data_IF_648034080922
#
_entry.id   IF_648034080922
#
_cell.length_a   1.000
_cell.length_b   1.000
_cell.length_c   1.000
_cell.angle_alpha   90.00
_cell.angle_beta   90.00
_cell.angle_gamma   90.00
#
_symmetry.space_group_name_H-M   'P 1'
#
loop_
_entity.id
_entity.type
_entity.pdbx_description
1 polymer ?
#
# COMPACT_ATOMS: atom_id res chain seq x y z
N UNK A 1 -8.07 7.25 12.40
CA UNK A 1 -7.31 6.19 11.82
C UNK A 1 -6.51 6.91 10.11
N UNK A 2 -5.07 6.72 10.75
CA UNK A 2 -4.36 7.28 9.92
C UNK A 2 -3.64 6.68 9.27
N UNK A 3 -3.69 6.92 7.61
CA UNK A 3 -2.93 6.95 7.04
C UNK A 3 -1.18 6.81 6.63
N UNK A 4 -0.63 5.64 6.69
CA UNK A 4 1.12 5.96 6.40
C UNK A 4 1.24 5.73 5.13
N UNK A 5 2.61 6.32 4.55
CA UNK A 5 2.93 6.22 3.72
C UNK A 5 4.96 6.05 4.07
N UNK A 6 5.44 4.64 3.72
CA UNK A 6 6.60 4.42 4.07
C UNK A 6 7.44 4.27 2.63
N UNK A 7 8.61 4.51 2.71
CA UNK A 7 9.56 4.41 1.43
C UNK A 7 10.63 3.46 1.86
N UNK A 8 11.49 3.06 1.08
CA UNK A 8 12.79 2.37 0.85
C UNK A 8 13.85 3.67 1.18
N UNK A 9 13.47 4.45 0.78
CA UNK A 9 14.62 5.95 0.86
C UNK A 9 14.58 6.39 2.12
N UNK A 10 13.88 6.07 3.18
CA UNK A 10 13.72 6.28 4.44
C UNK A 10 15.07 5.95 5.31
N UNK A 11 16.17 6.72 6.34
CA UNK A 11 16.56 6.17 6.79
C UNK A 11 16.02 4.58 8.01
N UNK A 12 17.04 3.77 7.78
CA UNK A 12 16.82 2.82 8.80
C UNK A 12 15.60 2.08 8.14
N UNK A 13 14.63 2.26 6.91
CA UNK A 13 13.71 1.26 6.15
C UNK A 13 14.60 0.05 5.91
N UNK A 14 13.44 -0.96 5.84
CA UNK A 14 14.07 -2.26 5.49
C UNK A 14 14.69 -2.50 4.24
N UNK A 15 15.37 -3.37 3.85
CA UNK A 15 15.74 -3.79 2.46
C UNK A 15 14.80 -4.68 2.12
N UNK A 16 14.44 -4.38 0.88
CA UNK A 16 13.72 -5.93 0.13
C UNK A 16 14.71 -5.93 -1.20
N UNK A 17 15.09 -7.58 -1.58
CA UNK A 17 15.86 -8.04 -2.25
C UNK A 17 15.35 -9.81 -3.00
N UNK A 18 16.08 -10.10 -3.10
CA UNK A 18 15.94 -11.86 -3.80
C UNK A 18 16.37 -12.23 -2.73
N UNK A 19 16.39 -12.64 -1.37
CA UNK A 19 16.35 -13.19 -0.56
C UNK A 19 15.29 -13.78 0.30
N UNK A 20 15.28 -15.40 0.81
CA UNK A 20 14.40 -15.55 1.67
C UNK A 20 13.96 -14.75 3.16
N UNK A 21 13.02 -14.52 3.33
CA UNK A 21 12.52 -13.57 4.12
C UNK A 21 12.43 -12.48 4.35
N UNK A 22 13.14 -11.45 3.03
CA UNK A 22 13.35 -10.65 2.65
C UNK A 22 12.03 -9.26 2.82
N UNK A 23 10.26 -10.06 2.53
CA UNK A 23 9.61 -9.36 2.41
C UNK A 23 8.92 -9.60 3.57
N UNK A 24 8.73 -10.84 4.33
CA UNK A 24 8.26 -11.25 5.54
C UNK A 24 8.69 -10.08 6.24
N UNK A 25 10.38 -9.64 6.58
CA UNK A 25 10.99 -8.59 7.53
C UNK A 25 10.73 -7.06 6.99
N UNK A 26 10.55 -6.96 5.92
CA UNK A 26 9.94 -5.75 5.34
C UNK A 26 8.24 -5.10 6.02
N UNK A 27 7.02 -6.50 5.50
CA UNK A 27 5.88 -6.19 6.11
C UNK A 27 5.82 -6.06 8.04
N UNK A 28 6.73 -7.07 8.47
CA UNK A 28 6.64 -6.73 10.05
C UNK A 28 7.13 -6.05 10.35
N UNK A 29 8.33 -5.43 9.54
CA UNK A 29 8.60 -3.54 10.34
C UNK A 29 7.59 -2.80 9.95
N UNK A 30 6.96 -2.51 8.41
CA UNK A 30 6.33 -1.83 8.27
C UNK A 30 4.98 -1.98 8.73
N UNK A 31 4.38 -2.94 9.18
CA UNK A 31 2.92 -2.77 9.38
C UNK A 31 3.25 -3.23 11.01
N UNK A 32 4.37 -4.13 11.86
CA UNK A 32 4.01 -3.86 13.55
C UNK A 32 4.80 -3.35 14.39
N UNK A 33 6.07 -3.13 13.82
CA UNK A 33 7.51 -2.98 14.75
C UNK A 33 7.84 -1.31 14.86
N UNK A 34 7.31 -0.49 13.27
CA UNK A 34 8.31 0.18 13.31
C UNK A 34 9.79 0.42 12.63
N UNK A 35 10.37 1.65 12.38
CA UNK A 35 11.92 1.20 12.02
C UNK A 35 12.45 2.61 12.44
N UNK A 36 14.10 2.93 11.97
CA UNK A 36 14.66 4.00 12.71
C UNK A 36 14.41 4.70 14.10
N UNK A 37 14.51 3.39 15.25
CA UNK A 37 14.34 3.89 17.03
C UNK A 37 15.87 4.50 17.23
N UNK A 38 15.03 5.85 17.67
CA UNK A 38 16.67 6.62 18.39
C UNK A 38 15.59 7.69 19.22
N UNK A 39 16.90 7.96 20.13
CA UNK A 39 16.48 9.12 21.17
C UNK A 39 16.97 10.61 20.57
N UNK A 40 15.87 11.33 21.37
CA UNK A 40 15.86 12.65 20.75
C UNK A 40 17.21 13.32 21.72
N UNK A 41 17.96 14.40 20.91
CA UNK A 41 18.68 15.35 21.60
C UNK A 41 18.00 16.04 22.39
N UNK A 42 16.65 16.82 21.79
CA UNK A 42 15.91 17.49 22.13
C UNK A 42 14.81 18.01 21.21
N UNK A 43 13.15 18.14 22.35
CA UNK A 43 11.79 18.26 21.82
C UNK A 43 11.36 19.54 22.45
N UNK A 44 11.21 20.47 21.48
CA UNK A 44 10.99 22.06 22.27
C UNK A 44 9.49 22.57 21.25
N UNK A 45 8.71 22.70 22.12
CA UNK A 45 7.40 23.50 21.55
C UNK A 45 7.68 24.78 22.01
N UNK A 46 7.31 25.34 20.39
CA UNK A 46 7.14 26.77 20.41
C UNK A 46 5.72 27.31 19.65
N UNK A 47 5.39 28.24 19.90
CA UNK A 47 4.16 28.75 18.95
C UNK A 47 3.32 27.44 18.40
N UNK A 48 2.76 26.56 19.48
CA UNK A 48 2.03 25.34 18.77
C UNK A 48 2.43 24.53 17.73
N UNK A 49 4.03 24.52 17.82
CA UNK A 49 4.73 23.64 16.87
C UNK A 49 6.04 23.06 17.66
N UNK A 50 6.02 21.50 17.64
CA UNK A 50 7.07 21.22 18.26
C UNK A 50 7.99 20.59 17.48
N UNK A 51 9.48 20.89 18.22
CA UNK A 51 10.74 20.35 17.11
C UNK A 51 11.61 19.50 17.55
N UNK A 52 11.55 18.42 16.86
CA UNK A 52 12.30 17.08 17.54
C UNK A 52 13.86 17.22 16.90
N UNK A 53 15.06 17.75 17.77
CA UNK A 53 16.35 17.31 17.43
C UNK A 53 16.69 15.89 17.12
N UNK A 54 17.53 15.55 16.35
CA UNK A 54 18.60 14.28 16.39
C UNK A 54 19.35 14.59 15.63
N UNK A 55 20.93 15.01 16.30
CA UNK A 55 22.00 15.36 15.90
C UNK A 55 22.91 14.14 14.70
N UNK A 56 22.18 13.05 15.28
CA UNK A 56 22.85 11.56 14.59
C UNK A 56 21.88 11.23 13.37
N UNK A 57 20.60 12.14 13.13
CA UNK A 57 19.66 12.21 11.80
C UNK A 57 18.73 11.44 12.32
N UNK A 58 17.90 11.19 11.49
CA UNK A 58 16.00 10.63 11.83
C UNK A 58 15.91 9.76 10.41
N UNK A 59 14.83 9.42 10.89
CA UNK A 59 13.63 8.64 9.59
C UNK A 59 12.67 9.14 9.42
N UNK A 60 12.17 10.57 10.18
CA UNK A 60 11.30 11.32 9.65
C UNK A 60 11.47 11.88 8.47
N UNK A 61 10.22 11.97 7.38
CA UNK A 61 10.57 12.61 6.35
C UNK A 61 8.78 13.14 5.91
N UNK A 62 9.01 14.44 5.78
CA UNK A 62 7.80 15.30 5.37
C UNK A 62 6.66 14.54 5.31
N UNK A 63 5.16 14.73 5.99
CA UNK A 63 3.88 13.58 5.58
C UNK A 63 3.78 12.13 6.03
N UNK A 64 5.24 11.48 6.72
CA UNK A 64 5.41 10.47 7.49
C UNK A 64 4.85 11.01 8.59
N UNK A 65 4.59 9.88 9.48
CA UNK A 65 4.18 9.54 10.87
C UNK A 65 5.01 8.83 11.74
N UNK A 66 5.72 9.53 12.48
CA UNK A 66 6.76 9.47 13.76
C UNK A 66 5.79 9.20 15.03
N UNK A 67 5.72 7.32 15.93
CA UNK A 67 6.22 7.60 17.20
C UNK A 67 6.81 7.97 18.24
N UNK A 68 6.33 8.88 19.29
CA UNK A 68 7.07 10.16 20.09
C UNK A 68 6.60 9.65 21.08
N UNK A 69 7.80 8.51 22.26
CA UNK A 69 7.42 8.04 23.40
C UNK A 69 8.96 8.73 24.31
N UNK A 70 8.02 8.78 26.06
CA UNK A 70 8.94 8.93 27.25
C UNK A 70 9.18 10.75 27.40
N UNK A 71 8.53 11.54 26.72
CA UNK A 71 7.83 12.94 26.92
C UNK A 71 7.37 13.48 27.69
N UNK A 72 7.61 14.40 28.64
CA UNK A 72 7.00 15.28 29.49
C UNK A 72 6.81 16.57 28.33
N UNK A 73 5.55 17.02 28.73
CA UNK A 73 4.33 16.88 28.54
C UNK A 73 4.05 15.54 27.63
N UNK A 74 2.79 15.04 28.41
CA UNK A 74 2.25 13.44 28.00
C UNK A 74 1.86 13.70 26.39
N UNK A 75 1.19 15.00 26.55
CA UNK A 75 0.70 15.18 24.68
C UNK A 75 1.29 15.18 23.81
N UNK A 76 2.76 15.06 24.35
CA UNK A 76 3.79 14.94 23.49
C UNK A 76 4.36 13.56 22.52
N UNK A 77 3.52 13.00 23.20
CA UNK A 77 4.33 10.99 22.75
C UNK A 77 2.30 10.71 21.96
N UNK A 78 2.77 9.65 21.46
CA UNK A 78 1.84 9.02 20.49
C UNK A 78 2.33 9.10 19.10
N UNK A 79 1.32 9.11 17.57
CA UNK A 79 1.56 9.26 16.59
C UNK A 79 1.66 10.62 16.19
N UNK A 80 2.69 10.85 15.57
CA UNK A 80 2.63 12.53 15.30
C UNK A 80 3.04 12.50 13.37
N UNK A 81 1.93 13.82 12.90
CA UNK A 81 2.21 13.86 11.49
C UNK A 81 3.81 14.52 11.43
N UNK A 82 4.52 14.45 10.95
CA UNK A 82 5.68 15.42 10.06
C UNK A 82 5.46 16.33 8.98
N UNK A 83 5.33 17.80 9.59
CA UNK A 83 5.32 18.84 8.98
C UNK A 83 6.39 19.47 8.15
N UNK A 84 7.54 19.15 8.49
CA UNK A 84 8.60 19.47 8.08
C UNK A 84 9.80 18.87 8.33
N UNK A 85 11.02 18.55 7.83
CA UNK A 85 12.96 17.89 8.27
C UNK A 85 13.78 18.68 7.75
N UNK A 86 14.74 18.11 8.30
CA UNK A 86 15.81 18.28 7.33
C UNK A 86 16.78 17.07 8.11
N UNK A 87 17.74 17.46 7.38
CA UNK A 87 18.51 16.19 8.17
C UNK A 87 18.88 15.47 10.27
N UNK A 88 18.51 16.07 10.36
CA UNK A 88 18.97 16.36 11.88
C UNK A 88 17.45 17.03 12.83
N UNK A 89 16.53 17.57 12.12
CA UNK A 89 15.35 18.10 13.07
C UNK A 89 14.02 17.18 12.17
N UNK A 90 13.30 17.26 12.63
CA UNK A 90 11.46 17.36 12.17
C UNK A 90 10.49 18.45 12.90
N UNK A 91 9.61 18.44 12.42
CA UNK A 91 8.52 19.36 13.05
C UNK A 91 6.80 18.45 13.28
N UNK A 92 6.49 18.61 14.40
CA UNK A 92 4.98 18.03 14.16
C UNK A 92 4.37 19.20 15.36
N UNK A 93 2.84 18.91 14.86
CA UNK A 93 1.32 19.63 15.55
C UNK A 93 1.90 19.52 17.12
N UNK A 94 1.63 20.31 17.71
CA UNK A 94 1.60 20.35 19.06
C UNK A 94 0.83 21.85 19.68
N UNK A 95 -0.46 21.77 18.98
CA UNK A 95 -1.47 23.08 19.51
C UNK A 95 -2.29 22.59 20.67
N UNK A 96 -1.91 23.36 21.57
CA UNK A 96 -2.72 23.16 22.75
C UNK A 96 -1.64 22.51 24.10
N UNK A 97 -0.35 22.98 23.61
CA UNK A 97 0.69 22.44 24.79
C UNK A 97 1.57 23.76 24.62
N UNK A 98 1.76 24.30 25.64
CA UNK A 98 2.66 25.43 26.04
C UNK A 98 3.77 25.84 25.50
N UNK A 99 4.44 26.94 24.90
CA UNK A 99 5.83 26.60 25.20
C UNK A 99 7.11 26.32 26.34
N UNK A 100 7.37 24.89 26.20
CA UNK A 100 8.53 24.54 26.51
C UNK A 100 9.31 24.09 25.93
N UNK A 101 10.70 23.20 26.63
CA UNK A 101 11.31 22.63 26.70
C UNK A 101 11.24 21.04 26.97
N UNK A 102 10.49 20.00 26.29
CA UNK A 102 10.39 18.62 26.56
C UNK A 102 10.93 18.01 27.87
N UNK A 103 11.17 17.09 28.55
CA UNK A 103 11.72 16.52 29.47
C UNK A 103 11.58 14.60 29.61
N UNK A 104 12.51 14.23 30.08
CA UNK A 104 12.60 12.90 29.96
C UNK A 104 13.62 12.19 28.63
N UNK A 105 13.21 10.67 28.96
CA UNK A 105 14.05 9.92 27.75
C UNK A 105 13.20 10.00 26.53
N UNK A 106 13.39 10.66 25.64
CA UNK A 106 12.38 11.12 24.77
C UNK A 106 12.74 10.51 23.14
N UNK A 107 12.33 9.29 23.00
CA UNK A 107 12.46 8.38 21.74
C UNK A 107 11.09 8.65 20.55
N UNK A 108 11.91 8.47 19.50
CA UNK A 108 11.50 8.54 17.80
C UNK A 108 11.59 7.02 17.12
N UNK A 109 10.80 6.89 16.16
CA UNK A 109 10.84 5.93 15.23
C UNK A 109 9.58 6.48 14.01
N UNK A 110 9.93 5.57 13.08
CA UNK A 110 8.79 5.38 11.86
C UNK A 110 7.51 4.39 12.69
N UNK A 111 6.85 5.39 12.66
CA UNK A 111 5.57 4.31 13.01
C UNK A 111 4.61 3.55 12.07
N UNK A 112 4.58 2.21 12.74
CA UNK A 112 4.03 1.13 11.88
C UNK A 112 2.67 1.65 11.39
N UNK A 113 1.79 0.47 10.38
CA UNK A 113 0.70 1.20 10.56
C UNK A 113 -0.01 0.62 11.07
N UNK A 114 0.37 -0.64 12.46
CA UNK A 114 -0.61 -1.22 13.49
C UNK A 114 -1.25 -2.26 13.66
N UNK A 115 -0.91 -2.87 12.55
CA UNK A 115 -1.19 -4.23 12.16
C UNK A 115 -0.62 -5.17 13.81
N UNK A 116 -1.52 -6.42 13.74
CA UNK A 116 -0.83 -7.29 14.67
C UNK A 116 -0.07 -8.57 14.23
N UNK A 117 0.94 -9.13 14.72
CA UNK A 117 1.48 -10.45 14.52
C UNK A 117 0.90 -11.81 15.13
N UNK A 118 0.12 -12.27 13.87
CA UNK A 118 -0.65 -13.63 15.00
C UNK A 118 0.32 -14.73 15.39
N UNK A 119 0.60 -15.50 14.20
CA UNK A 119 1.49 -16.54 13.81
C UNK A 119 2.77 -16.24 13.16
N UNK A 120 3.24 -16.80 13.50
CA UNK A 120 5.20 -16.71 12.37
C UNK A 120 5.63 -18.16 12.92
N UNK A 121 7.14 -18.19 12.09
CA UNK A 121 7.96 -18.93 11.66
C UNK A 121 8.91 -18.19 11.39
N UNK A 122 10.18 -18.95 10.91
CA UNK A 122 11.69 -18.13 10.52
C UNK A 122 11.49 -17.17 9.49
N UNK A 123 10.41 -17.79 8.60
CA UNK A 123 10.05 -16.96 6.89
C UNK A 123 8.70 -17.05 6.77
N UNK A 124 7.96 -17.33 7.00
CA UNK A 124 6.12 -17.19 7.39
C UNK A 124 5.72 -16.40 8.39
N UNK A 125 5.12 -15.60 7.94
CA UNK A 125 4.47 -14.44 8.68
C UNK A 125 2.82 -14.82 8.40
N UNK A 126 2.19 -14.30 9.95
CA UNK A 126 0.53 -13.96 9.45
C UNK A 126 0.27 -12.52 10.23
N UNK A 127 -0.06 -11.59 9.69
CA UNK A 127 -0.82 -10.64 10.12
C UNK A 127 -2.08 -10.57 10.23
N UNK A 128 -2.70 -9.83 10.67
CA UNK A 128 -4.47 -9.43 10.95
C UNK A 128 -4.39 -7.99 11.50
N UNK A 129 -5.56 -7.53 10.99
CA UNK A 129 -5.72 -6.18 11.30
C UNK A 129 -6.46 -6.38 13.25
N UNK A 130 -5.95 -5.30 13.84
CA UNK A 130 -6.63 -5.71 15.37
C UNK A 130 -7.70 -4.45 15.00
N UNK A 131 -8.26 -3.73 14.02
CA UNK A 131 -9.37 -2.96 14.00
C UNK A 131 -10.95 -3.29 13.84
N UNK A 132 -11.94 -3.57 15.22
CA UNK A 132 -12.97 -4.14 15.48
C UNK A 132 -13.58 -3.35 14.48
N UNK A 133 -13.52 -2.57 13.52
CA UNK A 133 -14.28 -2.04 12.32
C UNK A 133 -14.30 -2.55 10.68
N UNK A 134 -13.15 -3.52 11.17
CA UNK A 134 -12.70 -4.07 9.87
C UNK A 134 -13.41 -5.62 9.73
N UNK A 135 -13.17 -6.08 8.88
CA UNK A 135 -13.17 -7.67 8.57
C UNK A 135 -12.38 -8.62 9.69
N UNK A 136 -11.14 -8.14 10.13
CA UNK A 136 -10.09 -9.04 10.27
C UNK A 136 -9.77 -9.88 10.00
N UNK A 137 -9.56 -10.36 8.87
CA UNK A 137 -9.16 -11.59 8.25
C UNK A 137 -7.52 -11.44 8.40
N UNK A 138 -7.16 -12.90 8.21
CA UNK A 138 -5.93 -13.30 8.12
C UNK A 138 -5.19 -13.44 6.65
N UNK A 139 -4.03 -12.53 6.67
CA UNK A 139 -2.73 -12.64 5.68
C UNK A 139 -1.37 -13.55 6.22
N UNK A 140 -1.25 -14.73 5.43
CA UNK A 140 -0.37 -15.08 5.61
C UNK A 140 0.87 -14.82 4.38
N UNK A 141 2.15 -15.03 4.49
CA UNK A 141 2.95 -14.68 3.70
C UNK A 141 3.84 -15.78 4.09
N UNK A 142 4.30 -16.29 2.95
CA UNK A 142 5.38 -17.41 2.96
C UNK A 142 6.38 -17.27 2.08
N UNK A 143 7.49 -16.48 2.87
CA UNK A 143 8.51 -16.21 2.36
C UNK A 143 9.86 -16.97 1.79
N UNK A 144 9.54 -18.47 2.01
CA UNK A 144 10.90 -18.91 1.96
C UNK A 144 11.62 -19.15 0.21
N UNK A 145 10.59 -18.71 -0.89
CA UNK A 145 10.88 -18.22 -2.02
C UNK A 145 12.26 -17.30 -2.02
N UNK A 146 12.92 -16.81 -3.09
CA UNK A 146 13.90 -15.91 -3.50
C UNK A 146 13.68 -15.11 -4.71
N UNK A 147 12.52 -15.33 -5.13
CA UNK A 147 12.43 -14.23 -6.00
C UNK A 147 10.67 -13.69 -5.59
N UNK A 148 10.27 -14.92 -5.05
CA UNK A 148 9.12 -14.68 -4.83
C UNK A 148 8.45 -15.14 -3.63
N UNK A 149 7.41 -14.56 -2.97
CA UNK A 149 6.80 -15.38 -1.67
C UNK A 149 5.15 -15.53 -2.23
N UNK A 150 4.75 -16.79 -1.32
CA UNK A 150 3.81 -17.39 -1.53
C UNK A 150 2.73 -16.51 -0.79
N UNK A 151 1.13 -16.21 -1.12
CA UNK A 151 0.34 -15.27 -0.54
C UNK A 151 -1.13 -16.49 -0.28
N UNK A 152 -1.92 -16.06 1.10
CA UNK A 152 -2.86 -16.72 1.10
C UNK A 152 -4.06 -15.71 2.28
N UNK A 153 -4.65 -15.31 2.16
CA UNK A 153 -5.59 -14.99 3.38
C UNK A 153 -6.71 -16.22 3.70
N UNK A 154 -7.34 -15.68 5.04
CA UNK A 154 -8.23 -16.40 5.77
C UNK A 154 -8.75 -15.78 6.47
N UNK A 155 -10.15 -16.41 6.27
CA UNK A 155 -11.09 -15.57 7.32
C UNK A 155 -11.02 -16.35 9.03
N UNK A 156 -10.33 -17.43 9.81
CA UNK A 156 -9.85 -17.45 10.45
C UNK A 156 -8.53 -18.68 10.39
N UNK A 157 -7.68 -18.49 11.55
CA UNK A 157 -6.45 -19.19 11.59
C UNK A 157 -6.72 -19.44 12.84
N UNK A 158 -5.69 -20.92 13.40
CA UNK A 158 -5.22 -21.01 14.32
C UNK A 158 -3.83 -21.58 14.73
N UNK A 159 -3.21 -21.35 13.40
CA UNK A 159 -1.63 -21.52 13.48
C UNK A 159 -1.02 -20.74 11.87
N UNK A 160 0.37 -21.16 11.91
CA UNK A 160 0.55 -20.25 11.05
C UNK A 160 0.14 -21.15 9.37
N UNK A 161 -0.17 -22.36 9.30
CA UNK A 161 -0.45 -23.04 8.11
C UNK A 161 -2.10 -23.57 8.46
N UNK A 162 -2.75 -23.49 9.45
CA UNK A 162 -4.20 -23.87 9.59
C UNK A 162 -4.88 -23.14 9.78
N UNK A 163 -5.86 -22.59 8.77
CA UNK A 163 -6.87 -21.87 8.94
C UNK A 163 -8.12 -22.58 7.61
N UNK A 164 -9.13 -21.63 7.57
CA UNK A 164 -10.45 -21.58 7.32
C UNK A 164 -11.13 -20.80 6.10
N UNK A 165 -11.48 -21.29 5.00
CA UNK A 165 -12.38 -19.67 4.37
C UNK A 165 -10.93 -18.97 3.75
N UNK A 166 -10.18 -19.91 3.00
CA UNK A 166 -9.18 -19.31 1.85
C UNK A 166 -9.68 -19.06 0.87
N UNK A 167 -8.76 -17.38 0.51
CA UNK A 167 -8.83 -16.41 -0.77
C UNK A 167 -7.29 -16.07 -0.92
N UNK A 168 -6.84 -16.79 -2.47
CA UNK A 168 -7.68 -17.66 -3.06
C UNK A 168 -7.65 -18.93 -2.34
N UNK A 169 -8.56 -19.76 -3.33
CA UNK A 169 -8.63 -21.50 -2.57
C UNK A 169 -7.69 -21.54 -3.53
N UNK A 170 -7.36 -22.97 -3.44
CA UNK A 170 -6.86 -24.50 -4.23
C UNK A 170 -7.17 -24.42 -5.70
N UNK A 171 -8.07 -24.20 -5.63
CA UNK A 171 -9.02 -24.38 -7.13
C UNK A 171 -9.07 -22.94 -8.29
N UNK A 172 -8.41 -21.81 -7.34
CA UNK A 172 -8.69 -20.85 -8.09
C UNK A 172 -6.59 -20.95 -7.81
N UNK A 173 -5.95 -20.92 -7.39
CA UNK A 173 -4.67 -20.69 -7.23
C UNK A 173 -4.15 -21.33 -6.29
N UNK A 174 -3.20 -23.02 -6.69
CA UNK A 174 -3.31 -23.99 -6.14
C UNK A 174 -1.77 -23.28 -4.75
N UNK A 175 -1.70 -23.90 -3.45
CA UNK A 175 -1.12 -23.27 -2.81
C UNK A 175 -1.08 -22.16 -2.42
N UNK A 176 -1.95 -21.26 -2.86
CA UNK A 176 -2.11 -19.74 -2.83
C UNK A 176 -1.38 -18.68 -4.11
N UNK A 177 -1.63 -17.52 -3.56
CA UNK A 177 -0.92 -16.56 -4.58
C UNK A 177 0.03 -16.49 -4.25
N UNK A 178 1.30 -15.70 -5.46
CA UNK A 178 2.38 -15.28 -5.06
C UNK A 178 2.18 -13.71 -5.12
N UNK A 179 3.10 -13.02 -4.84
CA UNK A 179 4.06 -11.72 -4.29
C UNK A 179 5.72 -11.70 -4.67
N UNK A 180 5.37 -10.65 -6.20
CA UNK A 180 6.80 -10.76 -6.41
C UNK A 180 7.70 -10.06 -5.86
N UNK A 181 8.98 -10.13 -5.23
CA UNK A 181 9.67 -9.05 -4.19
C UNK A 181 11.15 -8.84 -4.73
N UNK A 182 11.39 -9.48 -5.88
CA UNK A 182 12.83 -9.22 -6.40
C UNK A 182 12.98 -10.20 -8.44
N UNK A 183 13.60 -9.47 -9.44
CA UNK A 183 13.65 -10.38 -10.36
C UNK A 183 15.08 -10.98 -10.62
N UNK A 184 15.29 -11.09 -9.09
CA UNK A 184 16.91 -12.00 -9.13
C UNK A 184 16.81 -12.92 -7.64
N UNK A 185 17.25 -13.87 -7.58
CA UNK A 185 17.61 -14.72 -6.33
C UNK A 185 19.33 -14.06 -5.88
N UNK A 186 19.36 -12.93 -5.42
CA UNK A 186 20.54 -12.27 -4.76
C UNK A 186 20.26 -11.14 -4.15
N UNK A 187 20.92 -10.06 -3.25
CA UNK A 187 21.05 -9.11 -2.10
C UNK A 187 20.79 -7.93 -2.87
N UNK A 188 20.49 -7.56 -4.34
CA UNK A 188 20.18 -6.00 -4.59
C UNK A 188 19.00 -5.67 -4.39
N UNK A 189 19.15 -5.09 -3.41
CA UNK A 189 17.92 -3.86 -3.33
C UNK A 189 16.81 -3.98 -4.57
N UNK A 190 15.54 -3.70 -4.11
CA UNK A 190 14.67 -3.49 -5.25
C UNK A 190 14.04 -1.94 -4.09
N UNK A 191 13.77 -1.02 -4.89
CA UNK A 191 12.44 -0.08 -4.42
C UNK A 191 11.64 -0.28 -4.42
N UNK A 192 10.66 -0.30 -2.68
CA UNK A 192 9.72 -0.36 -2.72
C UNK A 192 8.92 1.03 -2.02
N UNK A 193 7.44 0.99 -1.80
CA UNK A 193 6.77 2.17 -1.15
C UNK A 193 5.77 0.95 -0.64
N UNK A 194 5.42 1.59 0.57
CA UNK A 194 3.78 0.87 1.46
C UNK A 194 3.17 2.28 1.46
N UNK A 195 1.98 2.11 1.15
CA UNK A 195 0.58 3.17 1.65
C UNK A 195 -0.30 2.20 2.56
N UNK A 196 -0.72 2.50 3.42
CA UNK A 196 -1.85 2.09 4.49
C UNK A 196 -2.17 2.79 5.93
N UNK A 197 -3.15 2.11 6.48
CA UNK A 197 -3.56 2.15 7.86
C UNK A 197 -3.66 0.88 8.00
N UNK A 198 -4.36 0.73 9.32
CA UNK A 198 -5.14 -0.64 10.13
C UNK A 198 -5.44 -1.68 9.85
N UNK A 199 -6.06 -1.37 8.64
CA UNK A 199 -7.14 -1.95 8.11
C UNK A 199 -6.69 -2.33 6.30
N UNK A 200 -6.01 -1.87 5.52
CA UNK A 200 -5.71 -1.81 4.23
C UNK A 200 -4.64 -1.62 3.83
N UNK A 201 -3.61 -2.03 2.97
CA UNK A 201 -2.35 -1.52 2.61
C UNK A 201 -2.18 -1.67 1.35
N UNK A 202 -1.47 -0.99 0.35
CA UNK A 202 -0.85 -1.33 -0.36
C UNK A 202 0.69 -1.58 -0.75
N UNK A 203 1.52 -2.28 -1.14
CA UNK A 203 2.74 -2.39 -1.77
C UNK A 203 3.10 -2.59 -2.83
N UNK A 204 4.15 -1.49 -3.35
CA UNK A 204 4.31 -1.36 -4.57
C UNK A 204 6.11 -2.42 -4.67
N UNK A 205 6.62 -2.25 -5.49
CA UNK A 205 7.84 -3.16 -5.84
C UNK A 205 8.38 -2.51 -7.26
N UNK A 206 9.67 -1.90 -7.56
CA UNK A 206 10.06 -1.58 -8.83
C UNK A 206 11.24 -2.76 -8.88
N UNK A 207 10.38 -3.60 -9.46
CA UNK A 207 11.58 -4.92 -10.55
C UNK A 207 12.52 -4.03 -11.81
N UNK A 208 12.76 -3.34 -12.33
CA UNK A 208 13.49 -2.96 -13.32
C UNK A 208 14.61 -3.06 -12.80
N UNK A 209 16.06 -3.77 -13.77
CA UNK A 209 17.29 -3.94 -13.28
C UNK A 209 18.13 -3.24 -13.13
N UNK A 210 17.99 -2.01 -14.01
CA UNK A 210 18.63 -0.64 -13.64
C UNK A 210 17.92 0.13 -12.53
N UNK A 211 18.90 0.36 -11.29
CA UNK A 211 18.22 1.73 -10.68
C UNK A 211 17.08 2.23 -11.27
N UNK A 212 16.60 2.33 -12.35
CA UNK A 212 16.67 3.69 -12.85
C UNK A 212 14.81 4.25 -13.44
N UNK A 213 14.42 3.94 -13.79
CA UNK A 213 13.90 4.88 -14.48
C UNK A 213 12.53 4.52 -14.86
N UNK A 214 11.90 3.55 -15.15
CA UNK A 214 10.74 2.78 -16.41
C UNK A 214 9.59 2.54 -14.76
N UNK A 215 8.81 2.87 -14.97
CA UNK A 215 7.53 3.02 -14.17
C UNK A 215 6.87 1.74 -14.52
N UNK A 216 7.55 1.04 -15.55
CA UNK A 216 6.72 -0.16 -16.69
C UNK A 216 6.89 -1.30 -15.56
N UNK A 217 8.12 -1.45 -14.72
CA UNK A 217 8.05 -2.72 -14.08
C UNK A 217 7.85 -2.79 -12.42
N UNK A 218 6.95 -1.81 -11.96
CA UNK A 218 5.72 -2.20 -11.06
C UNK A 218 5.63 -3.01 -10.52
N UNK A 219 5.21 -4.04 -9.86
CA UNK A 219 4.75 -4.70 -9.17
C UNK A 219 3.76 -4.13 -7.96
N UNK A 220 2.59 -4.84 -7.88
CA UNK A 220 1.40 -3.96 -7.15
C UNK A 220 0.52 -5.00 -5.95
N UNK A 221 0.41 -5.35 -5.19
CA UNK A 221 0.76 -5.90 -4.14
C UNK A 221 -0.10 -5.37 -3.15
N UNK A 222 -1.31 -6.10 -2.49
CA UNK A 222 -2.53 -5.47 -1.81
C UNK A 222 -3.27 -6.45 -0.65
N UNK A 223 -3.28 -6.04 0.57
CA UNK A 223 -3.99 -6.69 1.70
C UNK A 223 -4.86 -6.15 2.57
N UNK A 224 -6.71 -6.39 2.45
CA UNK A 224 -7.45 -5.70 3.66
C UNK A 224 -9.04 -5.87 3.22
N UNK A 225 -9.43 -4.44 3.73
CA UNK A 225 -10.72 -4.37 3.93
C UNK A 225 -11.03 -3.45 2.55
N UNK A 226 -12.10 -3.90 1.75
CA UNK A 226 -12.55 -2.78 0.45
C UNK A 226 -13.77 -1.65 0.92
N UNK A 227 -14.70 -0.63 0.52
CA UNK A 227 -15.33 -0.32 1.16
C UNK A 227 -16.74 -0.79 0.17
N UNK A 228 -17.34 -1.66 1.04
CA UNK A 228 -18.53 -2.28 0.43
C UNK A 228 -20.16 -1.91 -0.02
N UNK A 229 -20.51 -2.01 -1.07
CA UNK A 229 -22.02 -1.30 -1.01
C UNK A 229 -22.70 -2.36 -0.35
N UNK A 230 -22.39 -3.68 -0.09
CA UNK A 230 -23.23 -3.95 1.20
C UNK A 230 -23.10 -3.56 2.75
N UNK A 231 -24.36 -3.06 3.31
CA UNK A 231 -23.94 -3.03 4.46
C UNK A 231 -24.13 -3.91 5.47
N UNK A 232 -23.42 -3.45 6.49
CA UNK A 232 -22.84 -4.38 7.36
C UNK A 232 -21.90 -6.13 6.80
N UNK A 233 -20.73 -5.62 5.57
CA UNK A 233 -20.35 -6.59 4.86
C UNK A 233 -19.37 -7.24 5.67
N UNK A 234 -19.62 -8.39 6.52
CA UNK A 234 -18.28 -9.28 7.37
C UNK A 234 -17.42 -9.70 6.46
N UNK A 235 -17.88 -9.45 5.14
CA UNK A 235 -16.96 -10.00 4.05
C UNK A 235 -15.78 -8.94 2.90
N UNK A 236 -16.01 -8.66 3.07
CA UNK A 236 -15.33 -6.82 2.48
C UNK A 236 -14.21 -7.20 2.53
N UNK A 237 -13.15 -8.22 2.19
CA UNK A 237 -11.73 -7.83 2.25
C UNK A 237 -11.21 -8.80 0.86
N UNK A 238 -9.81 -8.71 0.71
CA UNK A 238 -9.44 -8.42 -0.15
C UNK A 238 -8.08 -9.07 -0.70
N UNK A 239 -7.14 -9.64 -1.46
CA UNK A 239 -6.24 -10.44 -1.71
C UNK A 239 -5.64 -10.21 -2.95
N UNK A 240 -4.99 -8.99 -3.33
CA UNK A 240 -4.13 -9.04 -4.93
C UNK A 240 -2.96 -9.99 -4.73
N UNK A 241 -3.20 -10.97 -5.60
CA UNK A 241 -1.81 -11.50 -5.89
C UNK A 241 -1.98 -12.17 -7.67
N UNK A 242 -0.58 -12.72 -7.80
CA UNK A 242 -0.55 -13.22 -9.04
C UNK A 242 -0.76 -14.71 -8.70
N UNK A 243 -1.47 -15.54 -10.23
CA UNK A 243 -1.25 -16.90 -10.25
C UNK A 243 -0.16 -17.71 -10.12
N UNK A 244 0.52 -17.18 -10.52
CA UNK A 244 2.56 -18.08 -11.14
C UNK A 244 3.06 -17.03 -10.77
N UNK A 245 4.24 -17.66 -10.50
CA UNK A 245 5.36 -17.26 -9.69
C UNK A 245 6.18 -16.32 -11.18
N UNK A 246 7.07 -14.93 -11.12
CA UNK A 246 7.65 -14.58 -12.05
C UNK A 246 8.92 -16.00 -12.31
N UNK A 247 9.19 -16.24 -13.80
CA UNK A 247 9.58 -17.60 -14.80
C UNK A 247 9.69 -16.65 -15.62
N UNK A 248 10.76 -16.18 -15.99
CA UNK A 248 12.25 -15.68 -17.31
C UNK A 248 10.73 -15.19 -18.43
N UNK A 249 9.76 -14.15 -17.56
CA UNK A 249 9.14 -13.43 -18.94
C UNK A 249 10.15 -12.20 -19.07
N UNK A 250 10.04 -12.08 -20.17
CA UNK A 250 10.34 -10.58 -20.96
C UNK A 250 10.21 -9.39 -20.17
N UNK A 251 11.32 -8.48 -19.46
CA UNK A 251 10.26 -7.23 -18.72
C UNK A 251 9.41 -6.71 -19.45
N UNK A 252 9.38 -6.73 -21.20
CA UNK A 252 8.43 -6.26 -21.78
C UNK A 252 6.93 -6.92 -21.51
N UNK A 253 6.63 -8.05 -21.08
CA UNK A 253 6.05 -8.70 -20.65
C UNK A 253 5.21 -8.49 -18.98
N UNK A 254 6.00 -7.97 -18.26
CA UNK A 254 5.55 -6.88 -17.36
C UNK A 254 4.68 -5.97 -17.23
N UNK A 255 4.87 -5.38 -18.56
CA UNK A 255 4.40 -4.02 -19.07
C UNK A 255 2.88 -3.90 -19.01
N UNK A 256 2.01 -5.15 -19.15
CA UNK A 256 0.87 -5.60 -19.48
C UNK A 256 0.13 -6.23 -18.50
N UNK A 257 0.06 -6.89 -17.80
CA UNK A 257 -0.67 -7.84 -16.81
C UNK A 257 -0.27 -7.82 -15.51
N UNK A 258 0.98 -7.54 -14.79
CA UNK A 258 1.51 -7.21 -13.55
C UNK A 258 0.80 -5.68 -12.92
N UNK A 259 -0.23 -5.40 -13.72
CA UNK A 259 -0.66 -3.79 -13.82
C UNK A 259 -2.13 -4.02 -12.90
N UNK A 260 -2.26 -3.38 -12.68
CA UNK A 260 -3.68 -3.13 -11.35
C UNK A 260 -4.85 -3.03 -12.04
N UNK A 261 -5.14 -3.03 -13.41
CA UNK A 261 -5.90 -2.80 -13.96
C UNK A 261 -6.14 -3.87 -15.32
N UNK A 262 -5.07 -4.74 -15.95
CA UNK A 262 -5.85 -5.47 -16.75
C UNK A 262 -6.09 -6.90 -16.07
N UNK A 263 -7.40 -7.36 -16.77
CA UNK A 263 -8.20 -8.26 -17.14
C UNK A 263 -8.18 -8.74 -18.88
N UNK A 264 -7.06 -8.74 -19.58
CA UNK A 264 -7.04 -8.82 -20.95
C UNK A 264 -6.83 -10.75 -20.65
N UNK A 265 -8.21 -11.51 -21.38
CA UNK A 265 -8.47 -12.91 -21.71
C UNK A 265 -7.59 -13.84 -22.33
N UNK A 266 -6.10 -13.45 -22.19
CA UNK A 266 -5.81 -14.60 -21.81
C UNK A 266 -3.99 -14.97 -21.30
N UNK A 267 -3.72 -14.05 -20.43
CA UNK A 267 -3.15 -14.35 -19.12
C UNK A 267 -3.40 -13.62 -18.05
N UNK A 268 -3.43 -15.59 -17.17
CA UNK A 268 -3.91 -15.16 -16.00
C UNK A 268 -2.81 -14.42 -14.63
N UNK A 269 -2.96 -13.18 -14.82
CA UNK A 269 -2.12 -12.44 -14.37
C UNK A 269 -2.36 -11.86 -13.14
N UNK A 270 -2.34 -10.47 -12.49
CA UNK A 270 -2.58 -10.58 -11.15
C UNK A 270 -4.36 -10.71 -10.67
N UNK A 271 -5.00 -11.65 -9.83
CA UNK A 271 -6.16 -11.73 -9.71
C UNK A 271 -6.33 -10.68 -8.39
N UNK A 272 -7.66 -9.73 -7.80
CA UNK A 272 -8.03 -9.48 -6.64
C UNK A 272 -9.05 -11.19 -6.78
N UNK A 273 -9.12 -11.23 -5.35
CA UNK A 273 -9.66 -12.19 -4.90
C UNK A 273 -10.04 -11.66 -3.82
N UNK A 274 -11.46 -11.72 -3.04
CA UNK A 274 -12.41 -11.43 -2.44
C UNK A 274 -12.84 -13.03 -1.49
N UNK A 275 -12.65 -12.29 -0.33
CA UNK A 275 -13.42 -13.62 0.92
C UNK A 275 -14.09 -14.60 0.34
N UNK A 276 -15.55 -14.17 0.05
CA UNK A 276 -16.61 -14.31 -0.20
C UNK A 276 -17.25 -13.36 -1.43
N UNK A 277 -18.60 -13.98 -2.03
CA UNK A 277 -19.10 -13.89 -2.99
C UNK A 277 -20.27 -12.34 -2.67
N UNK A 278 -20.79 -11.24 -2.93
CA UNK A 278 -21.81 -10.76 -2.48
C UNK A 278 -23.29 -10.81 -1.74
N UNK A 279 -23.45 -12.36 -1.89
CA UNK A 279 -24.32 -12.81 -1.13
C UNK A 279 -23.61 -13.08 0.39
N UNK A 280 -22.40 -13.33 0.80
CA UNK A 280 -21.72 -13.39 1.91
C UNK A 280 -21.81 -15.09 1.98
N UNK A 281 -22.56 -15.82 1.14
CA UNK A 281 -22.31 -17.48 0.87
C UNK A 281 -21.44 -17.91 0.32
N UNK A 282 -20.70 -18.90 0.28
CA UNK A 282 -19.71 -19.77 -0.88
C UNK A 282 -18.60 -19.62 -0.17
N UNK A 283 -17.51 -19.59 -0.85
CA UNK A 283 -16.25 -19.61 -1.11
C UNK A 283 -15.72 -17.90 -2.03
N UNK A 284 -14.29 -18.03 -1.62
CA UNK A 284 -13.38 -16.66 -2.48
C UNK A 284 -14.25 -16.68 -4.08
N UNK A 285 -14.12 -15.56 -4.57
CA UNK A 285 -14.85 -15.25 -5.31
C UNK A 285 -14.09 -14.45 -6.42
N UNK A 286 -13.64 -14.39 -7.82
CA UNK A 286 -12.30 -13.32 -8.32
C UNK A 286 -13.22 -12.49 -8.49
N UNK A 287 -12.46 -10.56 -8.82
CA UNK A 287 -13.04 -9.37 -8.87
C UNK A 287 -11.91 -9.20 -9.68
N UNK A 288 -12.49 -7.73 -10.12
CA UNK A 288 -11.60 -7.36 -11.45
C UNK A 288 -11.41 -5.47 -10.74
N UNK A 289 -10.96 -4.84 -10.98
CA UNK A 289 -10.80 -3.54 -10.97
C UNK A 289 -11.47 -2.81 -12.03
N UNK A 290 -12.07 -1.68 -11.82
CA UNK A 290 -12.85 -1.03 -12.91
C UNK A 290 -12.92 0.60 -12.15
N UNK A 291 -11.97 1.43 -13.39
CA UNK A 291 -12.57 3.17 -13.32
C UNK A 291 -13.86 3.25 -13.88
N UNK A 292 -14.69 3.99 -12.70
CA UNK A 292 -16.11 4.19 -13.64
C UNK A 292 -16.65 4.99 -14.88
N UNK A 293 -15.55 4.94 -15.84
CA UNK A 293 -15.54 5.95 -16.97
C UNK A 293 -16.27 4.74 -18.13
N UNK A 294 -16.85 4.63 -18.74
CA UNK A 294 -17.32 4.13 -19.96
C UNK A 294 -16.02 4.17 -21.14
N UNK A 295 -15.39 3.34 -21.49
CA UNK A 295 -14.68 3.15 -22.46
C UNK A 295 -15.58 2.62 -24.08
N UNK A 296 -15.34 3.37 -25.01
CA UNK A 296 -16.06 3.19 -25.87
C UNK A 296 -15.41 2.31 -26.70
N UNK A 297 -14.03 1.34 -26.05
CA UNK A 297 -13.88 0.12 -26.65
C UNK A 297 -14.48 -0.69 -26.66
N UNK A 298 -14.83 -2.34 -27.00
CA UNK A 298 -15.18 -3.48 -26.76
C UNK A 298 -14.35 -4.55 -25.67
N UNK A 299 -13.13 -3.62 -25.18
CA UNK A 299 -12.71 -4.06 -24.39
C UNK A 299 -13.30 -3.72 -22.96
N UNK A 300 -13.26 -4.85 -21.83
CA UNK A 300 -13.69 -4.13 -20.77
C UNK A 300 -12.99 -3.79 -19.85
N UNK A 301 -11.74 -3.16 -19.94
CA UNK A 301 -10.56 -2.21 -19.51
C UNK A 301 -10.26 -1.53 -19.55
N UNK A 302 -10.47 -0.73 -18.48
CA UNK A 302 -9.85 0.87 -18.63
C UNK A 302 -8.42 1.10 -18.62
N UNK A 303 -7.74 1.91 -19.54
CA UNK A 303 -6.27 1.93 -19.46
C UNK A 303 -5.75 3.61 -19.53
N UNK A 304 -5.49 4.16 -18.42
CA UNK A 304 -4.92 5.24 -18.59
C UNK A 304 -3.89 5.47 -19.56
N UNK A 305 -3.61 6.55 -20.71
CA UNK A 305 -2.60 6.04 -21.63
C UNK A 305 -3.30 5.64 -23.00
N UNK A 306 -4.36 4.99 -23.22
CA UNK A 306 -4.92 4.83 -24.36
C UNK A 306 -5.13 5.95 -25.26
N UNK A 307 -4.81 5.90 -26.72
CA UNK A 307 -5.22 7.21 -27.55
C UNK A 307 -6.67 7.38 -27.33
N UNK A 308 -7.42 6.99 -26.80
CA UNK A 308 -8.91 6.89 -26.85
C UNK A 308 -9.31 8.49 -25.12
N UNK A 309 -8.10 8.20 -24.33
CA UNK A 309 -8.55 8.90 -23.19
C UNK A 309 -8.66 10.48 -23.81
N UNK A 310 -9.24 11.11 -22.44
CA UNK A 310 -9.49 12.77 -22.42
C UNK A 310 -7.61 13.17 -22.13
N UNK A 311 -7.52 14.63 -22.52
CA UNK A 311 -6.21 15.18 -22.51
C UNK A 311 -5.67 15.55 -20.95
N UNK A 312 -5.03 15.40 -20.36
CA UNK A 312 -4.25 15.70 -19.29
C UNK A 312 -3.15 17.19 -19.55
N UNK A 313 -3.07 17.93 -19.35
CA UNK A 313 -4.20 19.11 -18.21
C UNK A 313 -5.45 19.34 -19.35
N UNK A 314 -7.02 18.61 -18.46
CA UNK A 314 -8.05 19.11 -19.37
C UNK A 314 -7.47 20.82 -19.82
N UNK A 315 -8.07 20.14 -20.90
CA UNK A 315 -8.08 21.80 -21.81
C UNK A 315 -9.25 22.57 -21.25
N UNK A 316 -10.21 22.59 -20.41
CA UNK A 316 -10.91 23.66 -20.19
C UNK A 316 -10.84 24.02 -18.91
N UNK A 317 -9.97 23.70 -17.90
CA UNK A 317 -9.82 24.23 -16.32
C UNK A 317 -8.51 23.56 -15.77
N UNK A 318 -7.50 23.20 -16.99
CA UNK A 318 -6.38 22.46 -16.56
C UNK A 318 -6.13 21.54 -15.47
N UNK A 319 -7.40 20.39 -14.91
CA UNK A 319 -7.63 19.97 -13.33
C UNK A 319 -7.05 18.83 -14.24
N UNK A 320 -7.17 17.64 -12.99
CA UNK A 320 -6.63 16.25 -13.21
C UNK A 320 -7.79 15.87 -12.66
N UNK A 321 -8.76 14.91 -13.40
CA UNK A 321 -9.73 13.94 -12.98
C UNK A 321 -9.48 13.03 -12.76
N UNK A 322 -10.34 12.58 -11.69
CA UNK A 322 -10.22 11.48 -10.81
C UNK A 322 -11.37 10.79 -10.72
N UNK A 323 -11.38 9.40 -10.52
CA UNK A 323 -12.72 8.50 -10.33
C UNK A 323 -12.21 7.44 -9.02
N UNK A 324 -12.88 6.77 -8.22
CA UNK A 324 -12.31 5.75 -7.55
C UNK A 324 -12.43 4.76 -8.02
N UNK A 325 -11.69 3.61 -7.77
CA UNK A 325 -10.97 2.41 -8.45
C UNK A 325 -12.42 1.60 -7.60
N UNK A 326 -13.32 0.89 -8.54
CA UNK A 326 -14.61 0.01 -8.11
C UNK A 326 -13.95 -1.41 -8.14
N UNK A 327 -14.66 -2.35 -7.42
CA UNK A 327 -14.22 -3.64 -7.57
C UNK A 327 -15.65 -4.27 -7.85
N UNK A 328 -15.73 -5.28 -9.23
CA UNK A 328 -16.23 -5.87 -9.78
C UNK A 328 -16.20 -7.48 -10.04
N UNK A 329 -17.03 -7.75 -8.86
CA UNK A 329 -17.34 -9.40 -9.23
C UNK A 329 -17.60 -9.90 -10.46
N UNK A 330 -16.92 -10.84 -10.74
CA UNK A 330 -16.89 -11.05 -12.15
C UNK A 330 -17.97 -12.18 -12.69
N UNK A 331 -18.17 -12.75 -11.69
CA UNK A 331 -19.22 -14.53 -11.57
C UNK A 331 -20.51 -13.34 -11.79
N UNK A 332 -20.67 -12.62 -11.06
CA UNK A 332 -22.13 -12.35 -10.55
C UNK A 332 -22.47 -11.08 -11.07
N UNK A 333 -21.33 -10.40 -12.12
CA UNK A 333 -21.73 -9.33 -12.82
C UNK A 333 -22.01 -7.39 -12.25
N UNK A 334 -21.31 -7.69 -10.60
CA UNK A 334 -22.09 -6.86 -9.66
C UNK A 334 -20.81 -5.85 -9.49
N UNK A 335 -20.96 -4.81 -8.89
CA UNK A 335 -20.73 -3.81 -8.20
C UNK A 335 -20.57 -4.30 -7.05
N UNK A 336 -19.33 -4.28 -6.46
CA UNK A 336 -18.63 -4.88 -5.11
C UNK A 336 -18.91 -3.73 -3.98
N UNK A 337 -18.08 -2.84 -4.62
CA UNK A 337 -17.29 -1.96 -3.71
C UNK A 337 -16.12 -0.97 -4.50
N UNK A 338 -15.46 0.00 -3.65
CA UNK A 338 -14.30 0.60 -3.81
C UNK A 338 -13.65 -0.21 -2.97
N UNK A 339 -11.67 0.49 -3.71
CA UNK A 339 -10.56 0.11 -3.01
C UNK A 339 -10.63 1.25 -2.27
N UNK A 340 -10.38 1.22 -0.61
CA UNK A 340 -9.97 2.38 0.04
C UNK A 340 -9.02 3.42 -0.73
N UNK A 341 -9.19 4.32 -0.36
CA UNK A 341 -7.90 5.62 -0.96
C UNK A 341 -7.82 5.48 -2.20
N UNK A 342 -7.93 4.62 -3.12
CA UNK A 342 -7.65 4.45 -4.52
C UNK A 342 -8.38 5.39 -5.70
N UNK A 343 -7.71 5.99 -5.95
CA UNK A 343 -7.79 6.63 -7.53
C UNK A 343 -7.99 6.45 -8.81
N UNK A 344 -7.97 6.83 -9.81
CA UNK A 344 -7.49 6.78 -11.27
C UNK A 344 -8.01 7.76 -12.29
N UNK A 345 -7.87 8.01 -13.23
CA UNK A 345 -7.42 9.00 -13.89
C UNK A 345 -8.05 8.36 -15.33
N UNK A 346 -9.15 9.30 -15.92
CA UNK A 346 -9.86 8.77 -17.18
C UNK A 346 -8.40 9.79 -18.30
N UNK A 347 -7.58 10.87 -17.74
CA UNK A 347 -6.89 11.19 -18.69
C UNK A 347 -5.76 10.23 -19.13
N UNK A 348 -4.93 10.45 -20.61
CA UNK A 348 -3.73 10.14 -21.03
C UNK A 348 -3.06 11.06 -20.55
N UNK A 349 -2.65 9.99 -19.21
CA UNK A 349 -0.91 10.54 -18.60
C UNK A 349 0.28 9.77 -18.88
N UNK A 350 0.67 10.19 -19.55
CA UNK A 350 2.37 9.47 -19.79
C UNK A 350 3.20 8.97 -18.41
N UNK A 351 3.75 8.22 -18.74
CA UNK A 351 4.17 7.60 -17.84
C UNK A 351 5.90 8.63 -16.79
N UNK A 352 6.04 9.49 -17.76
CA UNK A 352 6.72 10.67 -17.48
C UNK A 352 5.61 11.93 -16.62
N UNK A 353 4.69 12.29 -16.57
CA UNK A 353 4.03 13.71 -15.93
C UNK A 353 4.45 13.64 -14.44
N UNK A 354 3.95 12.27 -13.62
CA UNK A 354 4.35 12.56 -12.26
C UNK A 354 5.32 11.60 -12.32
N UNK A 355 6.34 11.70 -11.04
CA UNK A 355 7.34 10.61 -10.83
C UNK A 355 6.53 9.92 -9.59
N UNK A 356 7.16 8.66 -9.28
CA UNK A 356 6.87 7.67 -8.69
C UNK A 356 6.69 8.05 -7.36
N UNK A 357 5.90 8.13 -6.95
CA UNK A 357 5.30 8.13 -5.18
C UNK A 357 5.50 9.96 -5.29
N UNK A 358 5.03 10.58 -6.23
CA UNK A 358 5.12 12.57 -6.45
C UNK A 358 3.60 12.63 -5.24
N UNK A 359 3.83 13.65 -4.62
CA UNK A 359 2.40 14.25 -4.16
C UNK A 359 2.27 15.16 -4.98
N UNK A 360 0.51 15.00 -5.02
CA UNK A 360 -0.05 15.68 -6.00
C UNK A 360 -1.35 15.85 -4.89
N UNK A 361 -1.21 17.84 -4.38
CA UNK A 361 -2.24 18.21 -4.04
C UNK A 361 -3.01 19.30 -4.94
N UNK A 362 -3.91 19.56 -4.22
CA UNK A 362 -5.26 20.88 -4.62
C UNK A 362 -5.62 20.02 -6.17
N UNK A 363 -6.12 18.69 -6.33
CA UNK A 363 -6.97 18.49 -6.90
C UNK A 363 -8.44 19.01 -6.91
N UNK A 364 -9.16 18.79 -7.65
CA UNK A 364 -10.46 19.84 -7.58
C UNK A 364 -11.69 18.17 -7.36
N UNK A 365 -12.11 18.55 -6.29
CA UNK A 365 -13.24 17.78 -5.67
C UNK A 365 -12.27 16.95 -4.70
N UNK A 366 -11.27 17.13 -4.39
CA UNK A 366 -10.12 16.66 -3.37
C UNK A 366 -9.56 17.75 -2.28
N UNK A 367 -10.44 18.47 -1.95
CA UNK A 367 -10.00 19.64 -0.91
C UNK A 367 -8.93 18.80 0.36
N UNK A 368 -8.26 19.39 0.58
CA UNK A 368 -7.42 18.76 1.86
C UNK A 368 -7.20 17.91 1.88
N UNK A 369 -6.91 16.63 0.65
CA UNK A 369 -6.35 15.94 0.25
C UNK A 369 -4.81 16.04 -0.23
N UNK A 370 -4.32 14.65 0.38
CA UNK A 370 -3.21 14.64 -0.41
C UNK A 370 -2.89 13.49 -1.15
N UNK A 371 -2.74 13.04 -2.40
CA UNK A 371 -2.17 11.93 -3.19
C UNK A 371 -1.08 11.84 -3.47
N UNK A 372 -0.48 10.64 -3.51
CA UNK A 372 0.25 10.07 -3.98
C UNK A 372 0.47 9.22 -5.37
N UNK A 373 1.19 10.03 -6.37
CA UNK A 373 1.45 9.15 -7.82
C UNK A 373 1.43 7.65 -7.77
N UNK A 374 1.32 7.11 -8.91
CA UNK A 374 1.94 5.53 -8.86
C UNK A 374 1.81 5.62 -10.27
N UNK A 375 2.95 5.41 -11.22
CA UNK A 375 2.98 5.20 -12.40
C UNK A 375 3.39 3.57 -12.77
N UNK A 376 2.37 2.79 -13.71
CA UNK A 376 2.71 1.73 -14.19
C UNK A 376 2.90 1.64 -16.08
N UNK A 377 3.14 0.62 -16.77
CA UNK A 377 3.16 0.85 -17.89
C UNK A 377 1.85 1.33 -18.88
N UNK A 378 0.75 1.29 -18.11
CA UNK A 378 -0.33 1.35 -18.89
C UNK A 378 -1.65 2.80 -18.27
N UNK A 379 -0.50 3.72 -17.06
CA UNK A 379 -0.78 5.12 -16.68
C UNK A 379 -0.80 5.32 -15.33
N UNK A 380 -0.99 5.92 -14.82
CA UNK A 380 -0.61 6.77 -13.64
C UNK A 380 -2.58 6.64 -12.68
N UNK A 381 -1.96 5.88 -11.49
CA UNK A 381 -2.87 5.86 -10.58
C UNK A 381 -2.24 6.45 -9.01
N UNK A 382 -3.34 6.43 -7.76
CA UNK A 382 -3.13 7.73 -7.03
C UNK A 382 -3.81 6.94 -5.92
N UNK A 383 -3.04 7.17 -4.57
CA UNK A 383 -3.78 6.60 -3.30
C UNK A 383 -3.43 8.14 -2.49
N UNK A 384 -4.66 7.96 -2.12
CA UNK A 384 -5.14 9.60 -0.66
C UNK A 384 -4.12 9.10 0.35
N UNK A 385 -3.22 9.83 0.72
CA UNK A 385 -1.99 9.91 1.97
C UNK A 385 -2.88 10.56 2.85
N UNK A 386 -4.15 11.01 3.29
CA UNK A 386 -4.78 11.70 4.00
C UNK A 386 -5.47 11.51 5.09
N UNK A 387 -6.63 10.50 4.12
CA UNK A 387 -7.36 9.66 5.60
C UNK A 387 -8.39 10.65 6.04
N UNK A 388 -9.79 10.11 6.87
CA UNK A 388 -9.34 8.64 6.22
C UNK A 388 -10.17 7.58 5.46
N UNK A 389 -9.85 6.88 5.16
CA UNK A 389 -10.16 5.98 4.25
C UNK A 389 -11.47 5.41 4.35
#
# INVERSE_FOLDING_TARGET
>A
MTIQFITHTMSGAPTLNGQVGSLASLLKTCLVDGFGLGTLDSLVVSGGIATATRAAGHSAVTGSKQTIAGSTPSGLNGVKDVLSHTPTTFTFDATGISDQAATGTITTKVSPLGWTREFNTTDIEVFRSPNVAGTRHYLQIDDTGTTDARVRAYETMTGVNTGTSEFPTDAQVNGGGYWTKSPYANATAIHWALVGDDRTFYLMTRLAFDAHASPAYSAFMAFGDFESLVPGDGYAAFLQCAPNTYVGVSPALWTGDIHFLTASGNNASFGTYLSRAYTGLGVSTRAQRRGLFPSHAASTEWRSGSAAGTQYPNGADGALNLTRVAIYETAARTMRGYFRGQFVTPQSIGQSVFAQGETVSAVAGLTGRTLRAFNSADGCWFVDCTGPW
#
